data_IF_765358180158
#
_entry.id   IF_765358180158
#
_cell.length_a   1.000
_cell.length_b   1.000
_cell.length_c   1.000
_cell.angle_alpha   90.00
_cell.angle_beta   90.00
_cell.angle_gamma   90.00
#
_symmetry.space_group_name_H-M   'P 1'
#
loop_
_entity.id
_entity.type
_entity.pdbx_description
1 polymer ?
#
# COMPACT_ATOMS: atom_id res chain seq x y z
N UNK A 1 -27.40 5.45 32.86
CA UNK A 1 -26.55 5.02 31.74
C UNK A 1 -26.15 3.75 31.73
N UNK A 2 -25.38 2.78 30.56
CA UNK A 2 -24.69 1.77 31.00
C UNK A 2 -23.49 2.06 30.04
N UNK A 3 -22.45 2.87 31.05
CA UNK A 3 -21.28 2.93 30.43
C UNK A 3 -20.79 1.70 29.59
N UNK A 4 -20.67 1.27 28.68
CA UNK A 4 -20.28 -0.12 27.89
C UNK A 4 -18.82 0.48 27.47
N UNK A 5 -18.54 -0.71 28.54
CA UNK A 5 -16.44 -0.46 28.34
C UNK A 5 -16.28 -1.01 27.23
N UNK A 6 -15.26 -0.33 26.17
CA UNK A 6 -14.75 -0.90 25.03
C UNK A 6 -13.81 -1.81 25.30
N UNK A 7 -13.46 -2.09 26.40
CA UNK A 7 -11.89 -3.22 27.01
C UNK A 7 -12.37 -4.47 26.55
N UNK A 8 -11.49 -4.72 25.67
CA UNK A 8 -11.50 -6.57 25.12
C UNK A 8 -12.46 -6.87 24.32
N UNK A 9 -13.01 -5.52 23.64
CA UNK A 9 -14.51 -6.12 22.60
C UNK A 9 -12.94 -5.65 21.50
N UNK A 10 -13.49 -6.66 20.18
CA UNK A 10 -12.87 -7.09 19.11
C UNK A 10 -12.69 -5.63 18.01
N UNK A 11 -12.13 -5.15 16.96
CA UNK A 11 -11.88 -4.42 15.82
C UNK A 11 -11.02 -5.32 15.40
N UNK A 12 -11.94 -5.13 13.91
CA UNK A 12 -11.52 -5.53 12.51
C UNK A 12 -10.65 -4.05 11.88
N UNK A 13 -9.52 -4.78 11.12
CA UNK A 13 -8.69 -3.45 10.67
C UNK A 13 -8.38 -4.07 9.58
N UNK A 14 -8.62 -3.50 8.08
CA UNK A 14 -7.55 -4.08 6.88
C UNK A 14 -6.72 -3.21 6.18
N UNK A 15 -5.57 -3.64 5.55
CA UNK A 15 -4.86 -2.79 5.11
C UNK A 15 -5.23 -2.86 3.69
N UNK A 16 -5.46 -1.99 3.08
CA UNK A 16 -6.10 -2.13 1.83
C UNK A 16 -4.77 -1.85 1.25
N UNK A 17 -4.09 -1.05 0.67
CA UNK A 17 -3.57 -0.22 -0.44
C UNK A 17 -2.44 0.95 0.30
N UNK A 18 -1.45 0.96 -0.21
CA UNK A 18 -1.30 2.70 0.15
C UNK A 18 -0.78 3.45 -1.41
N UNK A 19 -1.07 4.54 -1.32
CA UNK A 19 -0.46 5.39 -2.76
C UNK A 19 0.24 6.44 -2.41
N UNK A 20 0.77 6.39 -3.32
CA UNK A 20 1.87 8.08 -3.68
C UNK A 20 3.10 7.93 -2.59
N UNK A 21 3.25 6.60 -2.20
CA UNK A 21 4.65 6.40 -1.53
C UNK A 21 5.64 7.37 -1.81
N UNK A 22 6.73 8.00 -0.86
CA UNK A 22 8.01 8.22 -1.03
C UNK A 22 8.76 7.56 -1.37
N UNK A 23 9.76 7.43 -2.97
CA UNK A 23 10.78 6.56 -3.21
C UNK A 23 11.96 6.70 -2.04
N UNK A 24 12.53 5.45 -1.56
CA UNK A 24 12.88 5.28 -0.88
C UNK A 24 14.42 4.63 -1.63
N UNK A 25 13.63 4.00 -2.59
CA UNK A 25 15.21 3.51 -3.54
C UNK A 25 15.37 4.18 -4.86
N UNK A 26 16.75 4.38 -5.29
CA UNK A 26 17.33 4.87 -6.58
C UNK A 26 17.77 3.96 -7.93
N UNK A 27 17.69 2.58 -7.79
CA UNK A 27 17.90 1.79 -8.84
C UNK A 27 16.78 0.48 -8.83
N UNK A 28 16.09 0.14 -8.34
CA UNK A 28 15.00 -0.98 -7.71
C UNK A 28 13.76 -0.10 -7.10
N UNK A 29 12.75 -1.30 -7.28
CA UNK A 29 11.09 -1.23 -6.73
C UNK A 29 11.44 -1.31 -5.86
N UNK A 30 10.71 -0.33 -5.00
CA UNK A 30 10.65 -0.64 -3.38
C UNK A 30 9.60 -2.01 -3.14
N UNK A 31 9.64 -2.55 -2.12
CA UNK A 31 8.55 -3.70 -1.90
C UNK A 31 8.17 -3.59 -0.40
N UNK A 32 7.14 -2.45 -0.66
CA UNK A 32 6.70 -2.28 0.93
C UNK A 32 5.86 -3.17 1.24
N UNK A 33 5.67 -2.77 3.26
CA UNK A 33 5.27 -3.29 3.77
C UNK A 33 4.55 -2.55 5.00
N UNK A 34 3.37 -2.50 5.22
CA UNK A 34 2.61 -1.60 6.84
C UNK A 34 2.67 -2.54 8.13
N UNK A 35 2.94 -2.00 9.01
CA UNK A 35 3.04 -2.20 10.23
C UNK A 35 1.42 -1.32 11.22
N UNK A 36 1.25 -2.20 11.81
CA UNK A 36 0.12 -1.36 12.76
C UNK A 36 0.76 -1.97 13.50
N UNK A 37 0.18 -0.65 14.67
CA UNK A 37 0.51 -0.82 16.30
C UNK A 37 -0.29 0.11 17.10
N UNK A 38 -1.21 -0.94 17.85
CA UNK A 38 -1.98 -0.83 18.56
C UNK A 38 -1.66 -0.75 20.83
N UNK A 39 -1.62 -0.29 21.31
CA UNK A 39 -0.78 -0.02 22.61
C UNK A 39 0.34 -1.09 22.63
N UNK A 40 1.13 -2.43 23.44
CA UNK A 40 1.49 -3.48 23.00
C UNK A 40 1.63 -4.10 22.02
N UNK A 41 0.07 -4.02 21.23
CA UNK A 41 0.03 -5.16 19.99
C UNK A 41 0.71 -4.63 18.59
N UNK A 42 1.52 -5.48 17.76
CA UNK A 42 1.67 -5.04 16.44
C UNK A 42 1.50 -6.20 15.17
N UNK A 43 1.13 -5.77 14.81
CA UNK A 43 0.57 -6.58 13.14
C UNK A 43 1.34 -5.85 12.07
N UNK A 44 1.80 -7.28 11.36
CA UNK A 44 2.84 -6.69 9.97
C UNK A 44 1.76 -7.60 8.67
N UNK A 45 1.88 -6.29 7.26
CA UNK A 45 1.43 -7.56 6.19
C UNK A 45 2.22 -7.89 5.66
N UNK A 46 2.07 -9.01 4.66
CA UNK A 46 3.20 -9.78 4.06
C UNK A 46 3.78 -8.33 3.13
N UNK A 47 4.83 -8.22 2.69
CA UNK A 47 5.92 -7.67 1.91
C UNK A 47 4.60 -7.77 0.36
N UNK A 48 4.91 -6.67 -0.21
CA UNK A 48 4.32 -6.31 -1.52
C UNK A 48 5.29 -6.81 -2.50
N UNK A 49 6.19 -7.29 -2.92
CA UNK A 49 6.69 -7.17 -3.61
C UNK A 49 6.80 -6.44 -5.18
N UNK A 50 7.75 -6.12 -5.64
CA UNK A 50 7.78 -4.96 -6.71
C UNK A 50 6.71 -4.06 -6.78
N UNK A 51 5.94 -3.45 -5.26
CA UNK A 51 4.79 -2.70 -5.18
C UNK A 51 4.96 -1.68 -5.71
N UNK A 52 6.45 -1.15 -5.22
CA UNK A 52 6.79 0.36 -6.06
C UNK A 52 5.85 1.07 -4.81
N UNK A 53 5.26 2.73 -5.96
CA UNK A 53 4.62 3.59 -4.53
C UNK A 53 3.16 3.28 -4.82
N UNK A 54 2.53 2.10 -4.96
CA UNK A 54 0.85 2.20 -4.72
C UNK A 54 1.16 0.71 -4.68
N UNK A 55 1.11 0.13 -3.41
CA UNK A 55 0.83 -1.06 -2.85
C UNK A 55 -0.53 -1.78 -2.62
N UNK A 56 -0.70 -2.73 -3.06
CA UNK A 56 -2.03 -3.32 -2.35
C UNK A 56 -1.80 -4.58 -1.41
N UNK A 57 -2.10 -4.61 -0.29
CA UNK A 57 -2.21 -6.34 0.65
C UNK A 57 -3.54 -6.74 0.88
N UNK A 58 -4.68 -5.96 0.93
CA UNK A 58 -5.88 -6.35 0.92
C UNK A 58 -5.86 -7.74 2.70
N UNK A 59 -5.01 -7.40 3.38
CA UNK A 59 -4.75 -7.88 4.44
C UNK A 59 -5.63 -7.29 5.99
N UNK A 60 -5.98 -8.49 6.84
CA UNK A 60 -7.49 -8.00 7.87
C UNK A 60 -6.54 -8.51 9.53
N UNK A 61 -6.66 -7.66 9.70
CA UNK A 61 -6.31 -8.10 11.36
C UNK A 61 -7.01 -7.67 12.23
N UNK A 62 -7.18 -8.11 13.75
CA UNK A 62 -7.81 -8.15 14.93
C UNK A 62 -7.85 -7.39 15.98
N UNK A 63 -7.62 -6.56 16.40
CA UNK A 63 -7.43 -5.99 17.77
C UNK A 63 -8.29 -6.25 19.07
N UNK A 64 -7.70 -6.36 20.19
CA UNK A 64 -8.83 -5.85 21.24
C UNK A 64 -8.60 -4.84 21.52
N UNK A 65 -9.73 -4.01 21.84
CA UNK A 65 -9.72 -2.08 21.97
C UNK A 65 -9.17 -2.16 23.68
N UNK A 66 -8.80 -1.19 23.45
CA UNK A 66 -7.76 -0.77 25.07
C UNK A 66 -9.15 0.39 25.34
N UNK A 67 -9.33 0.13 26.56
CA UNK A 67 -10.59 1.53 27.07
C UNK A 67 -9.33 2.68 27.07
N UNK A 68 -9.92 3.88 26.52
CA UNK A 68 -8.64 4.72 26.75
C UNK A 68 -7.93 5.69 25.40
N UNK A 69 -7.47 4.34 24.81
CA UNK A 69 -6.40 4.16 23.57
C UNK A 69 -7.40 4.35 22.80
N UNK A 70 -7.48 6.02 21.92
CA UNK A 70 -8.10 5.95 20.77
C UNK A 70 -8.02 6.07 19.36
N UNK A 71 -6.33 5.94 19.51
CA UNK A 71 -5.42 5.83 17.98
C UNK A 71 -4.73 4.65 18.28
N UNK A 72 -3.84 4.42 17.04
CA UNK A 72 -3.64 3.23 16.45
C UNK A 72 -2.23 4.24 15.29
N UNK A 73 -1.12 3.75 15.28
CA UNK A 73 -0.21 3.96 14.94
C UNK A 73 0.08 3.06 13.64
N UNK A 74 0.40 3.85 12.72
CA UNK A 74 0.70 3.05 11.39
C UNK A 74 2.02 3.34 11.03
N UNK A 75 2.71 2.37 10.22
CA UNK A 75 4.33 2.43 10.03
C UNK A 75 4.43 1.46 8.60
N UNK A 76 4.94 2.60 7.68
CA UNK A 76 5.35 1.77 6.57
C UNK A 76 6.64 1.63 5.72
N UNK A 77 7.08 0.45 5.74
CA UNK A 77 8.69 0.14 5.25
C UNK A 77 8.48 -0.33 4.29
N UNK A 78 10.20 -0.03 3.58
CA UNK A 78 10.28 -0.88 2.34
C UNK A 78 11.23 -2.44 2.54
N UNK A 79 11.15 -3.25 2.76
CA UNK A 79 11.67 -4.82 2.58
C UNK A 79 12.96 -4.60 1.78
N UNK A 80 13.68 -5.06 2.73
CA UNK A 80 15.14 -5.24 1.93
C UNK A 80 15.81 -6.53 2.32
N UNK A 81 16.31 -7.67 1.35
CA UNK A 81 16.71 -8.57 1.38
C UNK A 81 18.21 -9.09 2.08
N UNK A 82 19.47 -7.76 1.75
CA UNK A 82 20.56 -6.97 2.02
C UNK A 82 21.28 -6.81 3.23
N UNK A 83 19.86 -5.39 3.27
CA UNK A 83 20.22 -4.60 4.09
C UNK A 83 19.28 -4.14 4.55
N UNK A 84 19.29 -3.34 6.24
CA UNK A 84 18.17 -3.05 6.90
C UNK A 84 17.09 -2.36 5.60
N UNK A 85 15.95 -2.38 6.42
CA UNK A 85 14.59 -1.74 6.07
C UNK A 85 14.30 -0.87 6.29
N UNK A 86 14.43 0.05 5.16
CA UNK A 86 13.98 1.78 4.31
C UNK A 86 12.58 2.00 5.36
N UNK A 87 12.73 2.89 5.89
CA UNK A 87 11.38 4.02 6.64
C UNK A 87 10.82 4.50 5.44
N UNK A 88 9.90 4.51 5.10
CA UNK A 88 9.13 5.41 4.23
C UNK A 88 8.09 6.36 5.27
N UNK A 89 7.34 5.74 5.77
CA UNK A 89 6.56 6.67 6.91
C UNK A 89 5.60 6.66 7.66
N UNK A 90 5.28 7.42 8.60
CA UNK A 90 4.25 6.59 9.41
C UNK A 90 3.03 7.58 9.18
N UNK A 91 1.79 7.12 9.84
CA UNK A 91 1.01 7.91 10.23
C UNK A 91 -0.28 7.45 11.52
N UNK A 92 -1.06 8.29 12.02
CA UNK A 92 -1.88 8.54 12.95
C UNK A 92 -2.95 8.30 12.99
N UNK A 93 -3.65 6.72 12.93
CA UNK A 93 -5.50 6.38 12.81
C UNK A 93 -6.11 7.35 14.05
N UNK A 94 -6.47 7.66 13.78
CA UNK A 94 -7.90 8.05 14.89
C UNK A 94 -9.20 7.26 14.82
N UNK A 95 -9.53 6.44 15.97
CA UNK A 95 -10.68 5.11 15.70
C UNK A 95 -11.95 6.12 16.10
N UNK A 96 -12.21 7.36 16.64
CA UNK A 96 -13.43 7.50 16.91
C UNK A 96 -14.44 7.47 16.35
N UNK A 97 -14.01 7.33 14.28
CA UNK A 97 -15.63 7.39 13.66
C UNK A 97 -15.80 6.14 13.36
N UNK A 98 -15.07 4.77 13.75
CA UNK A 98 -15.56 3.63 13.36
C UNK A 98 -16.35 3.10 14.99
N UNK A 99 -15.65 3.60 16.00
CA UNK A 99 -15.75 3.66 17.22
C UNK A 99 -17.34 4.08 17.83
N UNK A 100 -17.76 5.22 16.95
CA UNK A 100 -19.08 5.65 17.00
C UNK A 100 -19.75 5.09 15.99
N UNK A 101 -19.61 4.95 14.41
CA UNK A 101 -20.84 4.85 13.55
C UNK A 101 -20.69 3.22 13.52
N UNK A 102 -19.28 2.30 13.54
CA UNK A 102 -18.88 0.86 13.84
C UNK A 102 -18.30 0.74 12.45
N UNK A 103 -17.97 2.11 11.67
CA UNK A 103 -17.56 1.23 9.97
C UNK A 103 -16.45 2.94 10.00
N UNK A 104 -15.52 2.63 9.37
CA UNK A 104 -14.75 3.44 8.49
C UNK A 104 -13.37 3.07 7.38
N UNK A 105 -14.00 3.64 6.51
CA UNK A 105 -13.30 3.04 5.21
C UNK A 105 -12.67 4.84 4.87
N UNK A 106 -11.11 5.26 5.32
CA UNK A 106 -10.83 6.43 4.97
C UNK A 106 -9.18 5.67 4.60
N UNK A 107 -8.50 6.58 4.04
CA UNK A 107 -7.16 7.22 4.00
C UNK A 107 -6.37 8.14 4.71
N UNK A 108 -5.48 8.05 5.18
CA UNK A 108 -4.25 8.35 6.35
C UNK A 108 -3.16 8.56 6.30
N UNK A 109 -2.32 9.80 5.97
CA UNK A 109 -1.47 10.66 5.66
C UNK A 109 -0.30 10.11 6.53
N UNK A 110 0.73 9.62 5.71
CA UNK A 110 1.70 9.53 6.11
C UNK A 110 3.18 10.81 5.87
N UNK A 111 3.49 10.44 7.27
CA UNK A 111 4.83 11.32 7.08
C UNK A 111 5.93 10.73 7.17
N UNK A 112 7.48 11.63 6.81
CA UNK A 112 8.56 11.17 7.15
C UNK A 112 9.05 11.62 8.19
N UNK A 113 10.38 10.74 9.11
CA UNK A 113 11.02 11.27 10.46
C UNK A 113 11.04 12.75 10.08
N UNK A 114 10.74 13.57 8.96
CA UNK A 114 11.20 14.58 9.11
C UNK A 114 9.85 15.92 9.06
N UNK A 115 8.90 15.22 8.89
CA UNK A 115 7.46 15.49 8.85
C UNK A 115 6.68 16.05 7.82
N UNK A 116 7.90 15.04 6.54
CA UNK A 116 7.02 15.42 5.56
C UNK A 116 6.19 14.72 4.89
N UNK A 117 5.29 14.98 3.83
CA UNK A 117 4.52 14.32 3.34
C UNK A 117 5.04 12.91 2.69
N UNK A 118 4.71 11.82 2.90
CA UNK A 118 5.37 10.20 2.74
C UNK A 118 4.22 9.40 1.90
N UNK A 119 3.23 9.75 1.49
CA UNK A 119 1.63 9.06 1.25
C UNK A 119 1.01 9.37 1.56
N UNK A 120 -0.26 8.44 1.28
CA UNK A 120 -1.40 7.66 2.08
C UNK A 120 -1.48 6.08 2.47
N UNK A 121 -2.13 5.40 3.33
CA UNK A 121 -2.65 4.33 3.36
C UNK A 121 -4.15 4.37 3.75
N UNK A 122 -4.55 3.58 2.74
CA UNK A 122 -6.28 2.88 3.12
C UNK A 122 -6.48 2.02 3.91
N UNK A 123 -6.95 2.07 4.76
CA UNK A 123 -7.66 1.58 6.22
C UNK A 123 -8.91 0.94 5.49
N UNK A 124 -9.99 -0.29 5.93
CA UNK A 124 -10.68 -0.11 6.63
C UNK A 124 -11.17 -0.95 7.85
N UNK A 125 -11.99 -0.37 8.35
CA UNK A 125 -12.42 -0.66 9.78
C UNK A 125 -13.46 -1.18 10.32
N UNK A 126 -14.18 -2.26 11.10
CA UNK A 126 -15.27 -2.38 11.32
C UNK A 126 -15.12 -2.84 13.10
N UNK A 127 -16.17 -2.28 13.44
CA UNK A 127 -16.72 -2.43 14.69
C UNK A 127 -18.15 -2.92 15.30
N UNK A 128 -18.18 -3.98 15.36
CA UNK A 128 -19.97 -4.39 15.43
C UNK A 128 -20.65 -3.78 16.83
N UNK A 129 -20.04 -3.78 17.84
CA UNK A 129 -20.65 -2.59 19.06
C UNK A 129 -20.54 -1.80 18.65
N UNK A 130 -20.81 -1.29 17.90
CA UNK A 130 -20.95 0.47 17.88
C UNK A 130 -22.25 0.61 18.14
N UNK A 131 -22.68 1.83 19.18
CA UNK A 131 -24.18 2.07 18.96
C UNK A 131 -24.81 2.69 17.74
N UNK A 132 -25.63 1.41 17.08
CA UNK A 132 -26.33 2.02 15.85
C UNK A 132 -27.35 2.97 16.09
N UNK A 133 -26.87 4.28 15.25
CA UNK A 133 -28.06 5.55 15.39
C UNK A 133 -29.26 4.67 15.07
N UNK A 134 -30.08 4.90 15.97
CA UNK A 134 -31.54 4.21 15.36
C UNK A 134 -31.99 4.54 14.03
N UNK A 135 -31.57 3.76 12.92
CA UNK A 135 -31.51 3.83 11.55
C UNK A 135 -33.09 2.97 11.80
N UNK A 136 -34.31 3.82 11.91
CA UNK A 136 -35.55 3.88 10.82
C UNK A 136 -34.96 3.90 9.77
N UNK A 137 -33.97 2.53 9.08
CA UNK A 137 -34.77 2.95 7.68
C UNK A 137 -36.30 2.01 7.57
N UNK A 138 -37.38 2.90 7.50
CA UNK A 138 -38.22 2.82 7.19
C UNK A 138 -38.03 2.63 5.60
N UNK A 139 -38.24 1.79 4.89
CA UNK A 139 -38.13 1.75 3.95
C UNK A 139 -39.06 2.51 2.76
N UNK A 140 -38.58 4.05 2.30
CA UNK A 140 -38.99 4.67 1.54
C UNK A 140 -38.98 4.56 0.16
N UNK A 141 -39.37 2.68 0.00
CA UNK A 141 -40.04 2.83 -1.09
C UNK A 141 -41.30 3.32 -1.24
N UNK A 142 -41.64 4.50 -2.28
CA UNK A 142 -42.42 5.17 -2.07
C UNK A 142 -43.48 3.92 -3.01
N UNK A 143 -44.48 3.83 -2.28
CA UNK A 143 -45.76 2.73 -3.25
C UNK A 143 -45.84 3.21 -4.55
N UNK A 144 -45.31 2.21 -5.06
CA UNK A 144 -45.91 2.71 -6.76
C UNK A 144 -47.23 2.98 -7.01
N UNK A 145 -47.78 4.33 -6.69
CA UNK A 145 -48.75 4.50 -7.38
C UNK A 145 -48.98 4.59 -9.15
N UNK A 146 -49.51 3.57 -9.52
CA UNK A 146 -49.67 3.56 -11.08
C UNK A 146 -50.60 4.48 -11.05
N UNK A 147 -50.02 5.34 -12.12
CA UNK A 147 -50.98 6.53 -12.56
C UNK A 147 -52.08 5.69 -13.66
N UNK A 148 -53.43 6.20 -13.88
CA UNK A 148 -54.31 5.96 -14.96
C UNK A 148 -53.64 6.17 -16.24
N UNK A 149 -53.66 5.09 -17.16
CA UNK A 149 -53.32 4.96 -18.41
C UNK A 149 -54.77 5.63 -19.11
N UNK A 150 -54.12 6.71 -19.81
CA UNK A 150 -55.61 7.31 -20.80
C UNK A 150 -55.71 6.24 -22.04
N UNK A 151 -56.60 5.68 -22.44
CA UNK A 151 -56.77 4.53 -23.61
C UNK A 151 -57.18 5.95 -24.62
N UNK A 152 -55.99 6.43 -25.45
CA UNK A 152 -55.98 6.86 -26.71
C UNK A 152 -54.63 6.46 -27.51
N UNK A 153 -54.92 5.36 -28.73
CA UNK A 153 -53.96 5.25 -29.22
C UNK A 153 -53.58 6.51 -30.15
N UNK A 154 -52.28 6.94 -30.72
CA UNK A 154 -51.88 8.00 -31.19
C UNK A 154 -51.55 7.73 -32.65
N UNK A 155 -52.26 8.73 -33.66
CA UNK A 155 -52.26 8.34 -35.14
C UNK A 155 -50.59 7.81 -35.69
N UNK A 156 -50.75 6.84 -36.76
CA UNK A 156 -49.40 6.02 -37.34
C UNK A 156 -48.85 7.54 -37.87
N UNK A 157 -47.40 7.42 -37.77
CA UNK A 157 -46.46 8.39 -38.44
C UNK A 157 -46.39 7.53 -39.63
N UNK A 158 -46.68 7.61 -40.90
CA UNK A 158 -45.70 7.16 -41.84
C UNK A 158 -44.18 7.88 -41.50
N UNK A 159 -43.06 6.58 -41.76
CA UNK A 159 -41.66 6.76 -41.72
C UNK A 159 -41.48 6.56 -43.50
N UNK A 160 -40.67 8.02 -43.79
CA UNK A 160 -39.96 7.32 -44.81
C UNK A 160 -38.75 6.84 -45.24
N UNK A 161 -38.83 5.91 -46.41
CA UNK A 161 -37.94 4.80 -46.85
C UNK A 161 -36.21 5.19 -46.44
N UNK A 162 -35.51 4.45 -45.88
CA UNK A 162 -33.87 4.51 -46.27
C UNK A 162 -33.74 4.48 -47.40
N UNK A 163 -32.54 5.44 -48.03
CA UNK A 163 -32.29 5.01 -49.25
C UNK A 163 -31.04 4.01 -49.06
N UNK A 164 -30.81 3.63 -50.03
CA UNK A 164 -30.25 2.15 -50.39
C UNK A 164 -28.88 2.61 -50.29
N UNK A 165 -28.24 1.74 -49.73
CA UNK A 165 -26.83 0.95 -49.53
C UNK A 165 -25.82 0.96 -50.93
N UNK A 166 -25.03 1.80 -50.71
CA UNK A 166 -23.78 1.79 -51.60
C UNK A 166 -22.73 0.38 -51.38
N UNK A 167 -22.28 -0.42 -52.08
CA UNK A 167 -20.97 -1.06 -51.85
C UNK A 167 -19.73 -0.34 -51.42
N UNK A 168 -18.99 -0.44 -50.80
CA UNK A 168 -17.31 0.45 -50.89
C UNK A 168 -16.59 0.36 -52.17
N UNK A 169 -16.34 1.19 -52.80
CA UNK A 169 -15.28 0.77 -53.66
C UNK A 169 -13.90 0.38 -53.20
N UNK A 170 -13.51 -0.41 -54.14
CA UNK A 170 -11.77 -0.55 -53.84
C UNK A 170 -10.66 0.01 -54.15
N UNK A 171 -9.94 0.45 -52.92
CA UNK A 171 -8.24 0.93 -53.61
C UNK A 171 -8.06 2.16 -54.27
N UNK A 172 -8.13 3.07 -53.67
CA UNK A 172 -6.92 4.28 -54.54
C UNK A 172 -5.37 4.20 -53.97
N UNK A 173 -4.85 3.48 -54.95
CA UNK A 173 -3.75 3.75 -55.02
C UNK A 173 -3.18 5.08 -54.90
N UNK A 174 -2.35 5.53 -53.48
CA UNK A 174 -1.76 6.55 -53.37
C UNK A 174 -0.49 6.35 -54.51
N UNK A 175 -0.47 7.03 -55.15
CA UNK A 175 0.97 7.46 -55.71
C UNK A 175 2.19 8.29 -55.02
N UNK A 176 3.41 7.43 -54.86
CA UNK A 176 4.45 8.78 -54.01
C UNK A 176 4.68 9.56 -54.98
N UNK A 177 4.94 11.01 -54.11
CA UNK A 177 5.58 11.92 -54.64
C UNK A 177 6.84 11.80 -54.56
N UNK A 178 7.31 11.87 -56.26
CA UNK A 178 8.81 12.28 -56.40
C UNK A 178 9.94 13.16 -55.60
N UNK A 179 10.33 13.04 -54.48
CA UNK A 179 11.19 14.12 -53.56
C UNK A 179 12.20 12.88 -53.31
N UNK A 180 13.57 13.90 -54.10
CA UNK A 180 14.64 13.72 -53.82
C UNK A 180 14.65 12.62 -52.49
N UNK A 181 15.67 11.33 -52.26
CA UNK A 181 16.23 11.01 -50.69
C UNK A 181 17.59 11.53 -51.08
N UNK A 182 17.15 12.13 -50.10
CA UNK A 182 18.65 12.76 -49.69
C UNK A 182 19.00 12.39 -48.44
N UNK A 183 19.83 11.09 -48.55
CA UNK A 183 20.55 10.42 -47.49
C UNK A 183 21.21 10.97 -46.35
N UNK A 184 20.11 10.98 -44.87
CA UNK A 184 20.83 10.89 -43.46
C UNK A 184 22.37 11.19 -43.96
N UNK A 185 23.35 12.19 -43.13
CA UNK A 185 24.64 12.19 -43.34
C UNK A 185 24.85 11.37 -42.24
N UNK A 186 25.94 9.95 -42.52
CA UNK A 186 26.56 9.32 -41.90
C UNK A 186 26.98 9.63 -40.30
N UNK A 187 26.87 8.68 -39.24
CA UNK A 187 27.59 9.46 -38.04
C UNK A 187 28.95 9.19 -38.04
N UNK A 188 29.85 10.58 -37.79
CA UNK A 188 30.88 10.63 -37.71
C UNK A 188 31.84 9.50 -37.03
N UNK A 189 32.86 8.78 -37.95
CA UNK A 189 33.72 7.82 -37.16
C UNK A 189 33.53 8.30 -35.37
N UNK A 190 33.30 6.72 -34.78
CA UNK A 190 33.70 6.79 -33.59
C UNK A 190 35.09 6.95 -32.88
N UNK A 191 35.40 7.89 -31.98
CA UNK A 191 36.94 7.97 -31.40
C UNK A 191 37.62 6.95 -31.26
N UNK A 192 38.69 5.93 -31.64
CA UNK A 192 39.04 5.44 -30.88
C UNK A 192 39.10 4.99 -29.66
N UNK A 193 39.02 3.76 -28.90
CA UNK A 193 38.76 3.46 -27.53
C UNK A 193 40.10 3.69 -27.13
N UNK A 194 40.08 5.19 -26.07
CA UNK A 194 41.11 4.94 -25.26
C UNK A 194 41.67 3.93 -24.55
N UNK A 195 42.55 3.10 -24.50
CA UNK A 195 43.25 2.38 -23.37
C UNK A 195 42.71 1.76 -22.70
N UNK A 196 42.88 0.33 -22.44
CA UNK A 196 42.50 -0.95 -21.24
C UNK A 196 42.96 -0.47 -20.01
N UNK A 197 41.90 -0.45 -18.93
CA UNK A 197 42.14 -0.48 -17.51
C UNK A 197 43.17 -0.70 -17.13
N UNK A 198 44.06 0.37 -16.27
CA UNK A 198 45.16 0.02 -15.49
C UNK A 198 44.95 -1.12 -14.96
N UNK A 199 45.64 -1.81 -14.87
CA UNK A 199 45.39 -3.05 -14.06
C UNK A 199 45.55 -2.70 -12.56
N UNK A 200 44.91 -2.36 -12.03
CA UNK A 200 45.05 -2.40 -10.40
C UNK A 200 45.80 -3.11 -9.57
N UNK A 201 47.00 -2.98 -9.19
CA UNK A 201 47.91 -3.72 -8.48
C UNK A 201 47.30 -4.11 -6.94
N UNK A 202 47.37 -5.57 -6.74
CA UNK A 202 46.68 -6.65 -5.78
C UNK A 202 46.61 -5.48 -4.58
N UNK A 203 45.99 -5.94 -3.26
CA UNK A 203 46.44 -4.82 -1.96
C UNK A 203 47.69 -6.13 -1.78
N UNK A 204 48.50 -5.57 -1.34
CA UNK A 204 49.54 -6.03 -0.32
C UNK A 204 49.14 -6.32 0.52
N UNK A 205 48.27 -7.25 0.92
CA UNK A 205 47.81 -7.76 2.63
C UNK A 205 49.34 -7.83 3.52
N UNK A 206 49.11 -7.50 4.52
CA UNK A 206 50.04 -7.46 5.66
C UNK A 206 50.32 -9.14 5.59
N UNK A 207 51.39 -9.39 6.45
CA UNK A 207 51.06 -11.55 6.86
C UNK A 207 50.27 -10.83 8.39
N UNK A 208 49.42 -11.89 8.45
CA UNK A 208 49.48 -12.01 9.73
C UNK A 208 49.73 -12.16 10.87
N UNK A 209 49.90 -11.97 12.03
CA UNK A 209 50.79 -12.38 12.86
C UNK A 209 50.40 -13.69 13.46
N UNK A 210 51.57 -14.39 13.29
CA UNK A 210 51.34 -15.89 13.90
C UNK A 210 51.17 -16.08 15.33
N UNK A 211 50.59 -15.60 15.67
CA UNK A 211 50.28 -16.48 17.15
C UNK A 211 48.81 -16.22 18.52
N UNK A 212 48.06 -17.09 17.93
CA UNK A 212 47.04 -17.54 19.28
C UNK A 212 46.83 -18.74 19.72
N UNK A 213 46.90 -19.31 20.95
CA UNK A 213 47.01 -20.38 21.44
C UNK A 213 44.99 -20.92 21.09
N UNK A 214 45.43 -22.22 20.29
CA UNK A 214 43.67 -23.06 20.14
C UNK A 214 43.19 -23.00 21.50
N UNK A 215 41.86 -22.43 21.77
CA UNK A 215 40.94 -23.14 22.71
C UNK A 215 40.09 -23.86 22.15
N UNK A 216 40.09 -24.55 22.78
CA UNK A 216 38.61 -25.88 22.87
C UNK A 216 37.37 -25.30 23.18
N UNK A 217 36.22 -25.40 22.89
CA UNK A 217 34.93 -25.41 23.32
C UNK A 217 34.72 -25.34 24.47
N UNK A 218 34.40 -24.32 25.21
CA UNK A 218 34.03 -24.73 26.94
C UNK A 218 32.56 -24.18 27.50
N UNK A 219 31.55 -24.29 27.62
CA UNK A 219 30.51 -24.12 28.05
C UNK A 219 30.32 -22.67 28.67
N UNK A 220 29.35 -22.18 28.21
CA UNK A 220 28.60 -20.93 28.57
C UNK A 220 27.74 -20.96 30.13
N UNK A 221 27.96 -20.31 31.09
CA UNK A 221 27.51 -20.38 32.11
C UNK A 221 27.00 -18.89 31.97
N UNK A 222 25.97 -18.01 31.53
CA UNK A 222 25.63 -17.00 31.73
C UNK A 222 23.82 -17.19 31.89
N UNK A 223 23.15 -18.00 32.21
CA UNK A 223 21.94 -17.68 32.17
C UNK A 223 21.20 -17.95 33.82
N UNK A 224 21.65 -17.64 34.62
CA UNK A 224 21.01 -17.51 36.29
C UNK A 224 21.92 -16.19 36.97
N UNK A 225 20.62 -14.75 36.70
CA UNK A 225 20.74 -14.25 37.93
C UNK A 225 20.22 -13.18 37.58
N UNK A 226 18.44 -12.66 37.59
CA UNK A 226 18.22 -12.36 38.22
C UNK A 226 16.92 -12.67 38.72
N UNK A 227 16.66 -14.23 39.74
CA UNK A 227 15.33 -14.52 40.64
C UNK A 227 15.21 -14.18 41.66
N UNK A 228 15.28 -12.99 42.24
CA UNK A 228 15.16 -12.95 43.74
C UNK A 228 14.62 -11.65 44.47
N UNK A 229 13.67 -11.14 44.74
CA UNK A 229 13.07 -9.93 45.84
C UNK A 229 11.59 -10.32 45.16
N UNK A 230 10.43 -9.82 46.17
CA UNK A 230 10.45 -10.78 47.30
C UNK A 230 9.01 -10.68 47.41
N UNK A 231 8.24 -11.88 47.94
CA UNK A 231 6.82 -11.73 48.62
C UNK A 231 6.64 -11.45 50.02
N UNK A 232 5.66 -9.73 49.80
CA UNK A 232 5.03 -9.98 51.01
C UNK A 232 4.09 -9.66 50.85
N UNK A 233 2.70 -10.76 51.60
CA UNK A 233 1.73 -10.59 51.43
C UNK A 233 1.35 -10.76 52.89
N UNK A 234 1.28 -9.53 54.05
CA UNK A 234 0.21 -9.57 55.25
C UNK A 234 0.00 -8.27 55.81
#
# INVERSE_FOLDING_TARGET
MSISCIHGQLLEVTVVSCQKLKDTEWISRQDPYASLEYGSTRFRTRTCTDGGKNPTFQEKFVFSLIEGLREMNVVVWNSNTITYDDFIGSGKVILNKVLSEGYDDSSWPLQTKTGRNAGEIRLIMHYANAKKPPTSYASSAPPYMTPPYPTTPPPIASYPTPPPYHPPSPYSSYAPPSGAYALPPEPSAYPPPYGAPSAYPPPTYPPAPYNLPYYPPGADPSLHQFLKFDLSVS
#
